data_IF_582479774576
#
_entry.id   IF_582479774576
#
_cell.length_a   1.000
_cell.length_b   1.000
_cell.length_c   1.000
_cell.angle_alpha   90.00
_cell.angle_beta   90.00
_cell.angle_gamma   90.00
#
_symmetry.space_group_name_H-M   'P 1'
#
loop_
_entity.id
_entity.type
_entity.pdbx_description
1 polymer ?
#
# COMPACT_ATOMS: atom_id res chain seq x y z
N UNK A 1 -1.07 -11.12 -27.36
CA UNK A 1 -1.69 -10.15 -26.42
C UNK A 1 -3.54 -10.21 -27.24
N UNK A 2 -4.32 -9.44 -26.52
CA UNK A 2 -5.52 -8.98 -26.59
C UNK A 2 -5.63 -8.00 -27.68
N UNK A 3 -6.42 -8.01 -28.37
CA UNK A 3 -6.79 -6.91 -29.69
C UNK A 3 -7.39 -6.05 -29.03
N UNK A 4 -7.13 -4.36 -28.99
CA UNK A 4 -7.10 -3.00 -28.61
C UNK A 4 -8.86 -2.76 -29.38
N UNK A 5 -9.81 -3.06 -28.33
CA UNK A 5 -10.97 -2.50 -28.65
C UNK A 5 -11.32 -1.33 -28.05
N UNK A 6 -11.68 -0.13 -28.41
CA UNK A 6 -12.57 0.93 -27.57
C UNK A 6 -13.71 0.53 -26.44
N UNK A 7 -14.45 -0.29 -27.00
CA UNK A 7 -15.67 -1.18 -26.49
C UNK A 7 -15.21 -2.29 -25.64
N UNK A 8 -14.46 -2.81 -25.37
CA UNK A 8 -13.12 -4.15 -24.76
C UNK A 8 -13.73 -3.86 -23.12
N UNK A 9 -14.30 -4.88 -22.96
CA UNK A 9 -13.93 -5.15 -21.42
C UNK A 9 -13.10 -4.88 -20.77
N UNK A 10 -12.76 -4.24 -19.45
CA UNK A 10 -11.44 -3.78 -18.87
C UNK A 10 -10.91 -5.16 -18.11
N UNK A 11 -9.89 -5.42 -18.85
CA UNK A 11 -8.92 -6.95 -18.22
C UNK A 11 -8.38 -6.84 -17.50
N UNK A 12 -8.38 -7.56 -15.89
CA UNK A 12 -7.68 -7.46 -14.60
C UNK A 12 -6.39 -8.61 -14.96
N UNK A 13 -4.79 -8.21 -14.98
CA UNK A 13 -4.34 -9.32 -14.80
C UNK A 13 -3.82 -8.93 -13.37
N UNK A 14 -3.42 -10.22 -12.51
CA UNK A 14 -3.47 -9.65 -11.19
C UNK A 14 -2.29 -11.18 -10.67
N UNK A 15 -1.43 -10.81 -10.33
CA UNK A 15 -0.17 -11.84 -9.65
C UNK A 15 0.22 -11.49 -8.12
N UNK A 16 0.26 -12.52 -7.60
CA UNK A 16 0.78 -12.36 -5.75
C UNK A 16 1.82 -13.28 -5.39
N UNK A 17 2.66 -12.99 -4.92
CA UNK A 17 4.19 -13.27 -4.51
C UNK A 17 4.67 -12.93 -3.29
N UNK A 18 5.35 -13.65 -2.66
CA UNK A 18 6.09 -13.45 -1.41
C UNK A 18 7.33 -13.04 -2.07
N UNK A 19 7.69 -11.74 -1.36
CA UNK A 19 8.98 -10.80 -1.79
C UNK A 19 9.65 -10.62 -0.58
N UNK A 20 11.31 -10.45 -0.97
CA UNK A 20 11.99 -10.10 0.12
C UNK A 20 11.85 -8.36 -0.12
N UNK A 21 12.37 -7.44 0.84
CA UNK A 21 12.66 -5.93 0.43
C UNK A 21 12.76 -5.19 -0.64
N UNK A 22 14.31 -5.90 -0.90
CA UNK A 22 14.85 -5.42 -1.81
C UNK A 22 13.69 -5.81 -3.59
N UNK A 23 13.53 -6.87 -3.39
CA UNK A 23 12.87 -7.61 -4.88
C UNK A 23 11.50 -6.88 -5.03
N UNK A 24 11.07 -6.29 -3.84
CA UNK A 24 9.82 -5.49 -3.69
C UNK A 24 10.04 -4.09 -4.39
N UNK A 25 10.86 -3.31 -3.71
CA UNK A 25 11.84 -2.01 -4.05
C UNK A 25 11.90 -1.68 -5.46
N UNK A 26 12.77 -3.18 -5.95
CA UNK A 26 12.94 -3.11 -7.49
C UNK A 26 11.96 -3.17 -8.15
N UNK A 27 10.64 -3.89 -8.16
CA UNK A 27 9.44 -4.09 -9.11
C UNK A 27 8.87 -3.00 -8.78
N UNK A 28 8.83 -2.19 -7.51
CA UNK A 28 7.60 -0.31 -7.63
C UNK A 28 8.69 0.14 -8.50
N UNK A 29 10.32 0.31 -8.24
CA UNK A 29 10.67 0.75 -8.99
C UNK A 29 10.65 1.00 -10.73
N UNK A 30 10.55 -0.20 -11.12
CA UNK A 30 10.24 -0.94 -12.55
C UNK A 30 9.01 -0.40 -13.08
N UNK A 31 8.00 -0.39 -12.11
CA UNK A 31 6.46 -0.18 -12.27
C UNK A 31 5.78 1.35 -12.35
N UNK A 32 6.56 2.39 -11.10
CA UNK A 32 6.82 3.15 -10.80
C UNK A 32 5.84 4.24 -11.88
N UNK A 33 6.41 4.12 -13.36
CA UNK A 33 5.87 5.15 -14.31
C UNK A 33 5.03 4.58 -14.77
N UNK A 34 4.39 3.56 -14.81
CA UNK A 34 3.13 3.03 -15.30
C UNK A 34 1.90 2.48 -14.51
N UNK A 35 2.34 3.21 -12.87
CA UNK A 35 1.34 3.25 -12.55
C UNK A 35 0.54 4.84 -11.70
N UNK A 36 -0.07 5.03 -12.84
CA UNK A 36 -1.19 6.46 -12.89
C UNK A 36 -2.51 6.48 -12.66
N UNK A 37 -3.19 5.07 -12.79
CA UNK A 37 -4.52 4.69 -12.34
C UNK A 37 -5.42 5.39 -13.20
N UNK A 38 -5.28 6.06 -14.21
CA UNK A 38 -6.09 6.54 -14.98
C UNK A 38 -7.09 5.88 -16.17
N UNK A 39 -8.66 5.82 -15.85
CA UNK A 39 -9.07 5.22 -15.97
C UNK A 39 -9.12 5.04 -17.56
N UNK A 40 -9.27 5.70 -18.38
CA UNK A 40 -8.79 5.01 -20.10
C UNK A 40 -7.43 4.42 -20.29
N UNK A 41 -6.09 4.66 -19.68
CA UNK A 41 -5.41 3.91 -19.71
C UNK A 41 -5.21 2.77 -19.32
N UNK A 42 -4.09 2.04 -20.03
CA UNK A 42 -3.33 1.14 -19.10
C UNK A 42 -2.86 0.93 -18.01
N UNK A 43 -2.63 0.54 -16.85
CA UNK A 43 -1.65 0.86 -15.87
C UNK A 43 -1.29 -0.51 -14.89
N UNK A 44 -0.23 -0.30 -14.69
CA UNK A 44 0.43 -1.57 -13.90
C UNK A 44 1.17 -0.94 -12.62
N UNK A 45 0.16 -1.43 -11.66
CA UNK A 45 1.15 -0.72 -10.39
C UNK A 45 1.67 -2.57 -9.11
N UNK A 46 2.49 -2.06 -8.78
CA UNK A 46 3.26 -2.96 -7.54
C UNK A 46 3.14 -2.15 -6.65
N UNK A 47 2.54 -3.27 -5.54
CA UNK A 47 2.59 -3.00 -4.06
C UNK A 47 2.97 -3.79 -3.46
N UNK A 48 3.62 -3.70 -2.16
CA UNK A 48 4.04 -5.09 -0.59
C UNK A 48 3.51 -4.58 0.24
N UNK A 49 3.25 -5.84 1.04
CA UNK A 49 2.53 -5.62 2.57
C UNK A 49 3.49 -6.27 3.51
N UNK A 50 3.32 -6.42 4.60
CA UNK A 50 4.26 -7.45 5.73
C UNK A 50 2.88 -7.80 6.28
N UNK A 51 3.24 -8.94 7.16
CA UNK A 51 1.87 -10.12 7.84
C UNK A 51 1.74 -11.00 7.15
N UNK A 52 1.20 -12.31 7.65
CA UNK A 52 0.60 -13.41 7.04
C UNK A 52 -0.46 -12.71 6.20
N UNK A 53 -0.80 -14.06 4.86
CA UNK A 53 -2.05 -13.04 3.88
C UNK A 53 -2.13 -12.02 3.56
N UNK A 54 -1.39 -10.82 4.00
CA UNK A 54 -1.62 -9.11 3.95
C UNK A 54 -1.78 -8.92 2.53
N UNK A 55 -1.68 -9.72 1.36
CA UNK A 55 -1.94 -9.77 0.10
C UNK A 55 -3.27 -9.98 -0.70
N UNK A 56 -4.22 -10.66 1.15
CA UNK A 56 -5.67 -11.38 0.81
C UNK A 56 -6.44 -10.44 -0.39
N UNK A 57 -6.79 -9.17 -0.13
CA UNK A 57 -7.36 -8.16 -1.44
C UNK A 57 -6.55 -7.62 -2.45
N UNK A 58 -6.59 -6.84 -3.17
CA UNK A 58 -6.46 -6.65 -3.99
C UNK A 58 -6.32 -4.82 -3.24
N UNK A 59 -4.98 -4.26 -3.06
CA UNK A 59 -5.00 -3.19 -2.65
C UNK A 59 -5.33 -2.20 -3.51
N UNK A 60 -5.96 -1.74 -4.02
CA UNK A 60 -6.20 -0.59 -4.82
C UNK A 60 -6.33 0.70 -4.40
N UNK A 61 -6.15 0.92 -3.20
CA UNK A 61 -5.97 2.21 -3.04
C UNK A 61 -5.43 2.25 -1.20
N UNK A 62 -4.40 2.95 -0.63
CA UNK A 62 -4.23 2.43 0.65
C UNK A 62 -4.85 4.10 0.83
N UNK A 63 -5.78 3.39 1.91
CA UNK A 63 -6.41 4.77 2.63
C UNK A 63 -5.21 4.95 3.73
N UNK A 64 -4.99 6.24 3.54
CA UNK A 64 -3.61 6.72 4.45
C UNK A 64 -4.24 6.78 5.80
N UNK A 65 -3.94 6.00 6.71
CA UNK A 65 -4.31 5.61 8.39
C UNK A 65 -3.91 7.39 9.10
N UNK A 66 -4.51 8.23 8.89
CA UNK A 66 -4.27 9.31 9.78
C UNK A 66 -4.15 9.06 11.53
N UNK A 67 -3.47 9.39 11.94
CA UNK A 67 -3.50 9.20 13.25
C UNK A 67 -4.26 9.93 14.29
N UNK A 68 -4.28 9.76 14.94
CA UNK A 68 -5.28 10.95 15.83
C UNK A 68 -4.76 11.48 16.72
N UNK A 69 -3.69 13.06 16.57
CA UNK A 69 -2.69 13.88 17.17
C UNK A 69 -2.80 13.85 18.95
N UNK A 70 -4.27 14.30 18.84
CA UNK A 70 -4.33 14.10 20.31
C UNK A 70 -4.32 12.50 21.27
N UNK A 71 -4.29 11.77 20.67
CA UNK A 71 -4.42 10.00 21.41
C UNK A 71 -2.87 10.41 21.32
N UNK A 72 -1.92 10.50 20.48
CA UNK A 72 -0.63 10.54 20.78
C UNK A 72 -0.15 11.45 21.65
N UNK A 73 -0.59 12.25 21.86
CA UNK A 73 -0.30 13.22 22.47
C UNK A 73 -0.51 13.00 24.02
N UNK A 74 -1.71 12.44 24.39
CA UNK A 74 -1.57 11.99 25.85
C UNK A 74 -1.72 10.70 26.00
N UNK A 75 -1.16 10.05 24.90
CA UNK A 75 -0.37 8.67 25.61
C UNK A 75 1.46 9.40 25.99
N UNK A 76 1.68 9.68 25.12
CA UNK A 76 3.42 10.85 25.64
C UNK A 76 3.00 11.36 27.12
N UNK A 77 2.32 11.88 27.03
CA UNK A 77 1.86 12.65 28.64
C UNK A 77 1.51 11.77 29.72
N UNK A 78 1.08 10.79 29.20
CA UNK A 78 0.79 9.73 30.24
C UNK A 78 2.29 8.88 30.84
N UNK A 79 2.67 8.73 29.68
CA UNK A 79 3.81 8.18 30.24
C UNK A 79 4.88 8.84 30.87
N UNK A 80 5.17 10.04 30.69
CA UNK A 80 5.93 11.17 31.38
C UNK A 80 5.40 10.98 32.51
N UNK A 81 4.30 11.52 33.05
CA UNK A 81 3.85 11.34 34.39
C UNK A 81 3.95 9.84 35.14
N UNK A 82 3.67 8.68 34.57
CA UNK A 82 4.13 7.43 34.91
C UNK A 82 5.70 7.21 35.28
N UNK A 83 6.61 7.56 34.51
CA UNK A 83 7.77 7.71 34.88
C UNK A 83 8.88 8.77 35.80
N UNK A 84 7.43 9.87 35.77
CA UNK A 84 8.24 11.00 36.88
C UNK A 84 7.62 10.48 38.44
N UNK A 85 6.52 9.43 38.18
CA UNK A 85 5.78 9.69 39.59
C UNK A 85 6.27 8.26 40.32
N UNK A 86 6.68 7.61 40.10
CA UNK A 86 7.19 6.31 39.83
C UNK A 86 9.04 6.26 40.23
N UNK A 87 9.42 7.43 40.03
CA UNK A 87 11.23 7.76 40.34
C UNK A 87 10.96 8.36 41.64
#
# INVERSE_FOLDING_TARGET
TPYWDPTGQKQYYISKRCATLSQCQEAIENSSRRCDRIWYNDWECVECCTGDRCNYYITLGTSTIHGNMAIISLSIAAFVIIVTYFR
#
